data_IF_725109156251
#
_entry.id   IF_725109156251
#
_cell.length_a   1.000
_cell.length_b   1.000
_cell.length_c   1.000
_cell.angle_alpha   90.00
_cell.angle_beta   90.00
_cell.angle_gamma   90.00
#
_symmetry.space_group_name_H-M   'P 1'
#
loop_
_entity.id
_entity.type
_entity.pdbx_description
1 polymer ?
#
# COMPACT_ATOMS: atom_id res chain seq x y z
N UNK A 1 -12.92 10.66 -0.40
CA UNK A 1 -12.39 9.74 1.04
C UNK A 1 -12.19 8.54 0.81
N UNK A 2 -12.38 8.16 0.74
CA UNK A 2 -12.12 6.29 0.68
C UNK A 2 -10.78 5.81 -0.21
N UNK A 3 -10.84 6.97 -1.30
CA UNK A 3 -9.39 6.71 -2.07
C UNK A 3 -8.54 6.84 -1.39
N UNK A 4 -8.74 8.09 -1.17
CA UNK A 4 -7.62 8.72 0.08
C UNK A 4 -7.05 7.77 1.29
N UNK A 5 -8.03 7.19 1.69
CA UNK A 5 -7.93 6.38 2.61
C UNK A 5 -6.75 4.86 2.45
N UNK A 6 -7.62 4.45 1.66
CA UNK A 6 -6.69 3.22 0.82
C UNK A 6 -5.23 3.93 0.72
N UNK A 7 -5.12 4.75 -0.39
CA UNK A 7 -3.54 5.58 -0.90
C UNK A 7 -3.17 5.76 0.23
N UNK A 8 -2.77 6.18 1.50
CA UNK A 8 -2.38 6.70 2.67
C UNK A 8 -1.44 5.77 2.96
N UNK A 9 -0.93 4.48 2.39
CA UNK A 9 -0.13 3.29 3.21
C UNK A 9 0.16 3.33 4.28
N UNK A 10 -1.01 3.22 5.01
CA UNK A 10 -0.59 2.57 6.74
C UNK A 10 -1.54 1.17 6.26
N UNK A 11 -2.14 0.43 5.32
CA UNK A 11 -2.70 -0.96 5.40
C UNK A 11 -3.97 -1.03 5.60
N UNK A 12 -4.82 0.42 5.37
CA UNK A 12 -5.92 0.74 5.52
C UNK A 12 -6.57 0.36 3.49
N UNK A 13 -7.96 -0.03 3.59
CA UNK A 13 -8.46 -0.28 2.39
C UNK A 13 -9.55 0.84 2.46
N UNK A 14 -9.93 1.68 3.50
CA UNK A 14 -11.24 1.74 3.38
C UNK A 14 -11.52 2.69 5.10
N UNK A 15 -12.48 2.32 5.76
CA UNK A 15 -12.92 2.32 7.23
C UNK A 15 -12.71 0.70 7.69
N UNK A 16 -11.72 0.38 8.28
CA UNK A 16 -11.44 -0.84 8.90
C UNK A 16 -11.76 -0.47 10.35
N UNK A 17 -13.01 -1.17 11.18
CA UNK A 17 -12.86 -0.90 12.42
C UNK A 17 -11.47 -0.98 13.15
N UNK A 18 -11.56 -0.44 14.16
CA UNK A 18 -10.53 -0.38 15.10
C UNK A 18 -10.26 -0.27 16.48
N UNK A 19 -11.76 0.17 16.93
CA UNK A 19 -12.28 -0.82 18.11
C UNK A 19 -13.69 -1.01 17.82
N UNK A 20 -14.12 -2.19 19.54
CA UNK A 20 -15.31 -2.89 19.49
C UNK A 20 -15.80 -1.88 20.72
N UNK A 21 -16.86 -1.50 20.80
CA UNK A 21 -17.92 -1.07 21.99
C UNK A 21 -18.63 -2.50 22.91
N UNK A 22 -18.12 -3.12 23.66
CA UNK A 22 -18.89 -3.58 24.40
C UNK A 22 -19.12 -3.87 25.77
N UNK A 23 -19.02 -2.46 26.50
CA UNK A 23 -19.28 -1.89 28.07
C UNK A 23 -19.41 -0.45 27.57
N UNK A 24 -19.23 -0.10 28.86
CA UNK A 24 -19.19 1.84 29.18
C UNK A 24 -17.87 2.30 28.94
N UNK A 25 -16.66 1.17 29.57
CA UNK A 25 -15.91 1.49 29.82
C UNK A 25 -14.99 1.78 28.14
N UNK A 26 -15.28 0.97 27.34
CA UNK A 26 -15.06 0.89 25.68
C UNK A 26 -15.83 2.15 25.15
N UNK A 27 -17.06 2.51 25.43
CA UNK A 27 -17.78 3.69 25.36
C UNK A 27 -16.86 4.87 25.85
N UNK A 28 -16.66 4.65 26.54
CA UNK A 28 -16.04 5.86 27.29
C UNK A 28 -14.54 6.41 26.67
N UNK A 29 -14.39 5.41 26.08
CA UNK A 29 -12.53 5.58 25.32
C UNK A 29 -12.88 5.77 23.88
N UNK A 30 -13.60 5.09 22.92
CA UNK A 30 -14.51 6.27 21.97
C UNK A 30 -14.29 7.36 22.49
N UNK A 31 -15.38 7.79 23.18
CA UNK A 31 -15.57 9.22 23.31
C UNK A 31 -13.94 10.48 23.26
N UNK A 32 -13.44 10.08 24.63
CA UNK A 32 -12.06 10.04 24.62
C UNK A 32 -11.33 9.80 23.46
N UNK A 33 -11.29 9.51 22.42
CA UNK A 33 -10.40 9.09 20.69
C UNK A 33 -11.23 10.22 19.84
N UNK A 34 -12.66 10.25 20.17
CA UNK A 34 -13.76 11.33 19.38
C UNK A 34 -13.24 12.83 19.84
N UNK A 35 -12.87 12.96 20.84
CA UNK A 35 -12.25 13.85 21.56
C UNK A 35 -11.29 14.66 21.56
N UNK A 36 -10.27 14.05 21.81
CA UNK A 36 -9.03 14.50 21.44
C UNK A 36 -8.09 13.57 20.22
N UNK A 37 -8.18 14.94 19.31
CA UNK A 37 -7.50 13.68 17.83
C UNK A 37 -6.04 13.53 17.91
N UNK A 38 -6.26 11.95 17.52
CA UNK A 38 -5.30 11.44 17.13
C UNK A 38 -4.88 10.91 16.11
N UNK A 39 -4.06 10.56 15.38
CA UNK A 39 -3.86 10.40 13.91
C UNK A 39 -4.83 8.99 13.04
N UNK A 40 -5.85 8.02 14.17
CA UNK A 40 -6.52 7.33 13.73
C UNK A 40 -8.05 7.81 13.91
N UNK A 41 -8.42 9.32 14.52
CA UNK A 41 -9.57 9.76 14.57
C UNK A 41 -10.55 9.29 13.19
N UNK A 42 -10.32 9.22 12.46
CA UNK A 42 -11.06 9.42 11.13
C UNK A 42 -11.94 7.68 10.72
N UNK A 43 -10.89 6.83 11.52
CA UNK A 43 -11.58 5.39 11.70
C UNK A 43 -12.78 5.10 12.70
N UNK A 44 -12.38 5.89 14.19
CA UNK A 44 -12.91 5.83 15.17
C UNK A 44 -14.03 6.96 14.58
N UNK A 45 -14.70 7.50 13.53
CA UNK A 45 -16.11 8.33 13.56
C UNK A 45 -17.11 7.42 12.99
N UNK A 46 -16.22 6.21 12.19
CA UNK A 46 -17.12 5.50 11.69
C UNK A 46 -17.57 4.63 12.78
N UNK A 47 -16.40 3.73 13.52
CA UNK A 47 -16.95 3.01 14.53
C UNK A 47 -18.26 3.60 15.51
N UNK A 48 -17.53 4.82 15.90
CA UNK A 48 -18.82 5.61 16.28
C UNK A 48 -20.37 5.49 16.08
N UNK A 49 -20.47 5.72 14.97
CA UNK A 49 -21.40 4.99 13.83
C UNK A 49 -22.35 3.50 14.03
N UNK A 50 -21.23 2.41 13.97
CA UNK A 50 -21.17 0.89 14.24
C UNK A 50 -21.51 0.60 15.65
N UNK A 51 -21.02 1.74 16.77
CA UNK A 51 -21.81 1.47 17.77
C UNK A 51 -23.16 2.08 18.24
N UNK A 52 -23.54 2.76 17.51
CA UNK A 52 -25.04 3.28 17.79
C UNK A 52 -24.87 4.78 18.08
N UNK A 53 -24.26 5.45 18.34
CA UNK A 53 -23.65 7.06 18.32
C UNK A 53 -24.99 7.83 17.69
N UNK A 54 -25.46 8.88 18.21
CA UNK A 54 -25.96 9.72 17.35
C UNK A 54 -25.29 11.23 16.72
N UNK A 55 -25.68 11.34 15.18
CA UNK A 55 -25.15 12.34 14.96
C UNK A 55 -24.35 13.46 15.67
N UNK A 56 -25.59 14.12 16.54
CA UNK A 56 -25.57 15.33 17.01
C UNK A 56 -24.41 14.41 18.00
N UNK A 57 -24.11 13.97 18.73
CA UNK A 57 -23.25 13.52 19.91
C UNK A 57 -22.14 13.33 19.17
N UNK A 58 -21.52 12.47 18.15
CA UNK A 58 -20.43 12.49 17.15
C UNK A 58 -19.56 13.81 17.02
N UNK A 59 -20.62 14.38 16.61
CA UNK A 59 -20.47 16.27 16.36
C UNK A 59 -20.14 16.98 17.70
N UNK A 60 -20.79 16.42 18.74
CA UNK A 60 -20.34 16.98 19.89
C UNK A 60 -19.33 16.93 20.51
N UNK A 61 -18.75 15.37 20.61
CA UNK A 61 -17.59 15.38 20.45
C UNK A 61 -16.16 15.55 19.71
N UNK A 62 -16.42 15.43 18.14
CA UNK A 62 -15.58 15.74 17.44
C UNK A 62 -15.11 16.77 16.69
N UNK A 63 -16.54 17.83 17.30
CA UNK A 63 -16.58 18.80 16.63
C UNK A 63 -16.34 19.15 14.83
N UNK A 64 -16.44 17.98 14.27
CA UNK A 64 -16.78 17.88 12.20
C UNK A 64 -17.87 17.69 11.86
N UNK A 65 -17.96 18.91 10.79
CA UNK A 65 -19.06 19.16 10.49
C UNK A 65 -20.13 17.89 10.27
N UNK A 66 -21.49 18.24 10.46
CA UNK A 66 -22.51 17.18 10.34
C UNK A 66 -21.98 16.83 8.74
N UNK A 67 -22.37 17.22 8.24
CA UNK A 67 -22.11 17.32 6.66
C UNK A 67 -21.35 16.12 6.09
N UNK A 68 -19.78 16.08 6.47
CA UNK A 68 -18.99 14.68 6.37
C UNK A 68 -19.84 14.00 7.05
N UNK A 69 -19.86 13.99 8.54
CA UNK A 69 -20.25 12.97 9.09
C UNK A 69 -21.57 11.88 8.93
N UNK A 70 -22.42 12.54 8.08
CA UNK A 70 -23.68 11.94 7.37
C UNK A 70 -23.16 10.89 6.00
N UNK A 71 -21.70 11.51 5.50
CA UNK A 71 -21.09 11.09 4.59
C UNK A 71 -20.60 9.36 4.96
N UNK A 72 -19.75 9.52 6.18
CA UNK A 72 -19.35 8.52 7.03
C UNK A 72 -20.47 7.69 7.24
N UNK A 73 -21.15 7.88 7.82
CA UNK A 73 -22.86 7.33 8.32
C UNK A 73 -23.48 6.44 7.19
N UNK A 74 -23.48 6.78 5.68
CA UNK A 74 -24.10 6.22 4.57
C UNK A 74 -22.96 5.47 4.60
N UNK A 75 -21.69 5.59 4.54
CA UNK A 75 -20.44 4.67 4.00
C UNK A 75 -21.16 3.71 4.97
N UNK A 76 -21.03 3.74 6.14
CA UNK A 76 -21.14 2.38 7.63
C UNK A 76 -22.60 1.90 7.26
N UNK A 77 -23.72 2.26 6.64
CA UNK A 77 -24.78 2.02 6.19
C UNK A 77 -24.83 0.79 5.07
N UNK A 78 -23.75 1.08 4.22
CA UNK A 78 -24.09 0.47 2.68
C UNK A 78 -22.95 -0.48 3.32
N UNK A 79 -22.20 -0.55 4.02
CA UNK A 79 -21.07 -1.59 4.75
C UNK A 79 -21.94 -2.58 5.10
N UNK A 80 -22.76 -2.30 6.42
CA UNK A 80 -23.50 -3.29 6.76
C UNK A 80 -24.40 -4.07 5.99
N UNK A 81 -24.96 -3.60 5.05
CA UNK A 81 -25.81 -4.51 3.28
C UNK A 81 -24.98 -5.68 2.76
N UNK A 82 -23.50 -5.63 3.56
CA UNK A 82 -22.64 -6.96 2.81
C UNK A 82 -22.91 -7.77 3.77
N UNK A 83 -23.32 -7.37 4.88
CA UNK A 83 -23.40 -8.68 6.48
C UNK A 83 -24.03 -9.85 5.71
N UNK A 84 -23.37 -10.78 6.15
CA UNK A 84 -23.93 -12.67 5.56
C UNK A 84 -24.27 -12.77 4.20
N UNK A 85 -23.55 -12.01 3.46
CA UNK A 85 -23.14 -12.02 1.84
C UNK A 85 -21.96 -13.19 1.47
N UNK A 86 -22.09 -13.74 0.02
CA UNK A 86 -20.76 -13.41 -0.15
C UNK A 86 -20.78 -13.57 -1.52
N UNK A 87 -19.76 -13.12 -2.11
CA UNK A 87 -19.39 -12.64 -3.18
C UNK A 87 -20.03 -12.66 -4.37
N UNK A 88 -20.43 -13.82 -4.12
CA UNK A 88 -21.10 -14.65 -5.27
C UNK A 88 -22.70 -13.68 -5.54
N UNK A 89 -23.10 -13.46 -4.15
CA UNK A 89 -24.20 -12.75 -4.00
C UNK A 89 -24.29 -11.32 -3.92
N UNK A 90 -23.52 -10.59 -4.41
CA UNK A 90 -23.43 -9.10 -4.48
C UNK A 90 -24.39 -8.73 -6.03
N UNK A 91 -25.02 -8.29 -6.15
CA UNK A 91 -25.56 -8.27 -7.59
C UNK A 91 -25.26 -6.81 -8.17
N UNK A 92 -25.40 -6.40 -9.47
CA UNK A 92 -24.94 -5.64 -10.39
C UNK A 92 -25.02 -4.42 -9.07
N UNK A 93 -26.47 -3.71 -8.86
CA UNK A 93 -26.97 -2.57 -8.22
C UNK A 93 -26.63 -2.27 -6.88
N UNK A 94 -26.08 -3.55 -6.46
CA UNK A 94 -24.99 -3.50 -4.85
C UNK A 94 -23.61 -3.23 -5.19
N UNK A 95 -22.55 -4.08 -5.75
CA UNK A 95 -21.54 -3.59 -6.65
C UNK A 95 -21.61 -2.30 -6.81
N UNK A 96 -22.40 -2.13 -8.08
CA UNK A 96 -22.03 -0.56 -8.47
C UNK A 96 -22.64 0.47 -7.13
N UNK A 97 -23.40 0.45 -6.18
CA UNK A 97 -23.38 1.50 -5.08
C UNK A 97 -22.30 1.49 -4.16
N UNK A 98 -21.56 0.18 -4.26
CA UNK A 98 -20.48 0.31 -3.31
C UNK A 98 -19.20 1.03 -3.93
N UNK A 99 -18.54 0.41 -5.11
CA UNK A 99 -18.52 1.20 -6.37
C UNK A 99 -17.96 2.82 -6.07
N UNK A 100 -19.17 3.23 -6.79
CA UNK A 100 -19.81 4.69 -6.49
C UNK A 100 -19.47 5.37 -5.20
N UNK A 101 -19.31 4.75 -4.15
CA UNK A 101 -19.13 5.27 -3.02
C UNK A 101 -17.58 4.99 -1.99
N UNK A 102 -16.97 4.45 -3.25
CA UNK A 102 -15.27 4.41 -3.38
C UNK A 102 -15.01 3.05 -2.93
N UNK A 103 -15.71 1.89 -1.91
CA UNK A 103 -14.89 0.84 -1.20
C UNK A 103 -14.25 0.22 -2.33
N UNK A 104 -12.86 -0.09 -2.04
CA UNK A 104 -12.48 -1.39 -1.92
C UNK A 104 -12.37 -2.67 -2.79
N UNK A 105 -12.35 -3.10 -3.44
CA UNK A 105 -12.56 -4.59 -3.40
C UNK A 105 -11.77 -5.00 -2.13
N UNK A 106 -10.79 -4.90 -1.80
CA UNK A 106 -10.20 -5.30 -0.54
C UNK A 106 -11.21 -5.51 0.62
N UNK A 107 -11.58 -3.56 0.80
CA UNK A 107 -12.90 -3.46 1.93
C UNK A 107 -14.01 -4.46 2.05
N UNK A 108 -14.35 -4.55 0.57
CA UNK A 108 -15.39 -5.60 0.83
C UNK A 108 -15.04 -7.34 0.79
N UNK A 109 -14.12 -7.63 0.44
CA UNK A 109 -13.42 -9.00 0.99
C UNK A 109 -13.21 -9.24 2.46
N UNK A 110 -12.88 -8.09 3.35
CA UNK A 110 -12.39 -8.04 4.59
C UNK A 110 -13.84 -8.36 5.10
N UNK A 111 -14.89 -7.75 4.76
CA UNK A 111 -16.26 -7.61 5.22
C UNK A 111 -16.89 -9.14 5.31
N UNK A 112 -16.70 -9.36 3.73
CA UNK A 112 -17.18 -11.01 3.38
C UNK A 112 -16.49 -11.87 3.99
N UNK A 113 -15.44 -11.61 4.60
CA UNK A 113 -14.47 -12.74 5.37
C UNK A 113 -14.01 -13.62 3.49
N UNK A 114 -13.72 -13.14 2.57
CA UNK A 114 -13.04 -13.53 1.33
C UNK A 114 -11.56 -13.18 1.04
N UNK A 115 -11.21 -13.19 -0.45
CA UNK A 115 -10.05 -12.67 -1.12
C UNK A 115 -10.54 -11.56 -2.29
N UNK A 116 -9.40 -10.55 -1.70
CA UNK A 116 -9.42 -9.18 -2.65
C UNK A 116 -9.92 -10.09 -4.26
N UNK A 117 -9.19 -11.16 -4.04
CA UNK A 117 -9.18 -11.48 -5.78
C UNK A 117 -10.65 -12.04 -6.51
N UNK A 118 -11.64 -12.97 -5.20
CA UNK A 118 -12.96 -13.22 -6.01
C UNK A 118 -13.83 -11.99 -6.08
N UNK A 119 -13.65 -10.72 -4.60
CA UNK A 119 -14.65 -9.84 -4.99
C UNK A 119 -13.85 -8.90 -6.59
N UNK A 120 -12.71 -8.52 -6.97
CA UNK A 120 -12.32 -8.20 -7.96
C UNK A 120 -13.39 -9.15 -9.36
N UNK A 121 -12.73 -10.84 -9.16
CA UNK A 121 -13.37 -11.56 -10.68
C UNK A 121 -14.95 -11.52 -10.82
N UNK A 122 -15.53 -10.90 -8.94
CA UNK A 122 -17.29 -10.74 -9.51
C UNK A 122 -17.25 -9.36 -9.57
N UNK A 123 -17.02 -8.13 -9.85
CA UNK A 123 -16.97 -7.50 -10.01
C UNK A 123 -16.43 -6.77 -11.51
N UNK A 124 -15.96 -7.56 -12.35
CA UNK A 124 -15.46 -7.85 -13.52
C UNK A 124 -16.74 -8.65 -14.29
N UNK A 125 -17.25 -10.46 -13.79
CA UNK A 125 -18.25 -10.41 -14.24
C UNK A 125 -19.29 -9.57 -14.57
N UNK A 126 -19.63 -8.59 -13.28
CA UNK A 126 -20.88 -7.27 -13.76
C UNK A 126 -20.79 -6.63 -14.35
N UNK A 127 -19.54 -6.52 -15.33
CA UNK A 127 -18.37 -5.55 -16.05
C UNK A 127 -18.49 -4.00 -15.98
N UNK A 128 -18.41 -4.07 -14.00
CA UNK A 128 -18.55 -3.10 -13.44
C UNK A 128 -16.65 -2.69 -13.78
N UNK A 129 -16.49 -1.62 -14.01
CA UNK A 129 -15.14 -1.06 -14.13
C UNK A 129 -14.96 0.79 -13.87
N UNK A 130 -14.13 1.19 -13.63
CA UNK A 130 -14.04 2.65 -13.37
C UNK A 130 -13.65 2.88 -14.55
N UNK A 131 -14.57 4.48 -14.71
CA UNK A 131 -13.91 5.19 -15.79
C UNK A 131 -12.84 6.45 -15.43
N UNK A 132 -12.37 6.98 -16.32
CA UNK A 132 -11.06 7.98 -16.27
C UNK A 132 -12.02 9.23 -16.31
N UNK A 133 -11.64 10.01 -15.84
CA UNK A 133 -11.72 11.95 -15.46
C UNK A 133 -10.65 12.82 -15.36
N UNK A 134 -10.84 13.72 -16.57
CA UNK A 134 -9.90 14.19 -16.45
C UNK A 134 -9.84 15.57 -15.58
N UNK A 135 -8.63 16.25 -15.20
CA UNK A 135 -8.99 17.41 -14.58
C UNK A 135 -8.33 18.77 -15.50
N UNK A 136 -9.47 19.66 -15.53
CA UNK A 136 -9.51 20.61 -17.01
C UNK A 136 -9.28 22.17 -16.43
N UNK A 137 -9.65 22.54 -14.75
CA UNK A 137 -9.83 23.65 -14.63
C UNK A 137 -11.09 24.21 -14.82
N UNK A 138 -12.01 24.18 -15.50
CA UNK A 138 -13.05 24.61 -15.95
C UNK A 138 -14.19 23.98 -15.87
N UNK A 139 -14.26 22.21 -15.28
CA UNK A 139 -15.37 21.66 -15.36
C UNK A 139 -16.43 20.94 -16.59
N UNK A 140 -15.02 20.86 -17.29
CA UNK A 140 -15.83 20.50 -18.86
C UNK A 140 -16.14 21.35 -19.91
N UNK A 141 -16.51 23.10 -19.44
CA UNK A 141 -16.37 23.89 -19.94
C UNK A 141 -15.49 24.05 -21.36
N UNK A 142 -14.25 23.79 -21.41
CA UNK A 142 -13.87 23.51 -22.21
C UNK A 142 -12.41 22.44 -22.37
N UNK A 143 -12.24 21.60 -23.84
CA UNK A 143 -11.54 20.67 -23.97
C UNK A 143 -10.47 20.76 -23.25
N UNK A 144 -9.95 19.56 -22.12
CA UNK A 144 -8.62 19.69 -21.70
C UNK A 144 -7.85 18.76 -22.93
N UNK A 145 -6.48 19.32 -23.11
CA UNK A 145 -5.46 18.29 -23.78
C UNK A 145 -4.71 17.38 -22.79
N UNK A 146 -4.29 18.01 -21.68
CA UNK A 146 -3.80 17.01 -20.67
C UNK A 146 -4.57 15.94 -20.41
N UNK A 147 -3.46 15.24 -20.09
CA UNK A 147 -4.32 13.63 -19.85
C UNK A 147 -3.87 13.57 -18.10
N UNK A 148 -4.50 14.44 -17.27
CA UNK A 148 -4.41 14.45 -15.91
C UNK A 148 -5.71 13.91 -15.13
N UNK A 149 -5.51 12.43 -14.99
CA UNK A 149 -6.82 11.24 -14.97
C UNK A 149 -6.69 11.05 -13.28
N UNK A 150 -8.34 10.61 -13.11
CA UNK A 150 -9.16 10.42 -11.82
C UNK A 150 -9.63 9.28 -12.02
N UNK A 151 -9.93 8.14 -11.08
CA UNK A 151 -10.79 6.85 -11.51
C UNK A 151 -12.40 7.58 -10.82
N UNK A 152 -13.52 7.01 -11.88
CA UNK A 152 -14.52 7.30 -10.95
C UNK A 152 -15.62 5.93 -11.30
N UNK A 153 -16.30 5.69 -10.90
CA UNK A 153 -17.48 5.00 -11.55
C UNK A 153 -18.87 5.43 -11.61
N UNK A 154 -18.42 6.09 -13.13
CA UNK A 154 -19.64 6.82 -13.93
C UNK A 154 -19.94 6.37 -15.57
N UNK A 155 -20.32 6.62 -16.50
CA UNK A 155 -20.92 6.10 -17.46
C UNK A 155 -19.78 6.39 -18.40
N UNK A 156 -19.45 7.88 -18.87
CA UNK A 156 -18.37 8.28 -19.71
C UNK A 156 -16.61 8.33 -19.37
N UNK A 157 -15.86 7.52 -20.30
CA UNK A 157 -14.66 7.14 -20.02
C UNK A 157 -13.65 8.30 -20.83
N UNK A 158 -12.95 8.87 -20.44
CA UNK A 158 -12.42 10.48 -21.04
C UNK A 158 -10.64 9.91 -20.66
N UNK A 159 -9.95 8.97 -20.79
CA UNK A 159 -8.79 8.36 -20.90
C UNK A 159 -8.36 8.45 -22.10
N UNK A 160 -9.19 7.83 -23.23
CA UNK A 160 -8.77 8.15 -24.83
C UNK A 160 -6.82 7.66 -24.70
N UNK A 161 -6.72 6.42 -24.51
CA UNK A 161 -5.56 5.64 -24.10
C UNK A 161 -4.97 5.70 -26.11
N UNK A 162 -3.52 5.52 -26.34
CA UNK A 162 -2.94 5.97 -27.37
C UNK A 162 -2.61 4.22 -27.81
N UNK A 163 -1.94 4.07 -29.15
CA UNK A 163 -1.53 3.15 -29.63
C UNK A 163 -0.02 2.84 -29.57
N UNK A 164 0.52 3.99 -28.89
CA UNK A 164 2.07 3.82 -28.39
C UNK A 164 2.59 2.94 -27.85
N UNK A 165 3.35 2.33 -27.98
CA UNK A 165 4.45 1.59 -26.83
C UNK A 165 4.56 2.40 -25.65
N UNK A 166 4.16 2.00 -24.48
CA UNK A 166 3.58 2.78 -22.98
C UNK A 166 4.57 1.91 -22.20
N UNK A 167 5.22 3.05 -21.18
CA UNK A 167 6.19 2.50 -20.03
C UNK A 167 5.40 3.11 -18.38
N UNK A 168 4.67 2.27 -18.06
CA UNK A 168 4.26 2.55 -17.01
C UNK A 168 5.41 2.54 -15.63
N UNK A 169 5.17 3.84 -14.85
CA UNK A 169 5.73 4.15 -13.48
C UNK A 169 4.70 3.97 -12.60
N UNK A 170 5.23 3.47 -11.22
CA UNK A 170 4.44 3.40 -10.25
C UNK A 170 5.19 4.56 -8.96
N UNK A 171 4.80 5.17 -8.71
CA UNK A 171 5.38 6.02 -7.42
C UNK A 171 5.10 5.38 -6.01
N UNK A 172 5.37 6.49 -5.42
CA UNK A 172 5.34 5.34 -3.76
C UNK A 172 4.28 6.16 -2.94
N UNK A 173 3.42 7.06 -3.88
CA UNK A 173 2.07 7.81 -2.49
C UNK A 173 2.85 8.46 -1.49
N UNK A 174 2.43 8.79 -0.32
CA UNK A 174 2.05 9.52 0.18
C UNK A 174 3.91 9.68 1.37
N UNK A 175 4.66 10.68 1.12
CA UNK A 175 5.81 10.43 1.95
C UNK A 175 5.89 10.14 3.47
N UNK A 176 6.69 9.00 4.01
CA UNK A 176 7.05 8.94 5.42
C UNK A 176 8.67 9.03 5.18
N UNK A 177 9.08 8.58 7.20
CA UNK A 177 10.57 8.72 7.40
C UNK A 177 11.04 6.94 6.77
N UNK A 178 11.94 7.13 5.70
CA UNK A 178 12.51 6.13 4.95
C UNK A 178 12.20 5.63 3.56
N UNK A 179 11.46 6.84 3.30
CA UNK A 179 10.14 6.75 1.87
C UNK A 179 9.87 7.68 1.73
N UNK A 180 11.08 9.24 1.42
CA UNK A 180 10.78 10.38 0.68
C UNK A 180 10.98 10.58 -0.71
N UNK A 181 11.35 12.24 -0.92
CA UNK A 181 11.70 12.42 -2.21
C UNK A 181 12.75 11.75 -3.06
N UNK A 182 13.83 11.01 -2.30
CA UNK A 182 14.56 10.02 -3.34
C UNK A 182 13.61 9.30 -4.04
N UNK A 183 12.48 9.02 -3.60
CA UNK A 183 11.80 7.72 -4.80
C UNK A 183 11.11 8.59 -5.74
N UNK A 184 10.51 9.91 -5.44
CA UNK A 184 10.04 10.12 -6.58
C UNK A 184 11.18 11.22 -7.41
N UNK A 185 12.26 11.53 -7.03
CA UNK A 185 13.15 11.92 -7.49
C UNK A 185 13.19 10.64 -9.14
N UNK A 186 13.71 8.94 -8.71
CA UNK A 186 13.99 8.28 -9.49
C UNK A 186 13.14 8.21 -10.72
N UNK A 187 11.80 7.76 -10.10
CA UNK A 187 10.37 7.80 -10.84
C UNK A 187 10.03 9.22 -11.92
N UNK A 188 10.57 10.41 -11.64
CA UNK A 188 10.76 10.94 -12.37
C UNK A 188 11.62 11.32 -13.38
N UNK A 189 13.08 10.80 -12.66
CA UNK A 189 13.80 10.33 -14.17
C UNK A 189 13.74 9.16 -14.92
N UNK A 190 12.79 7.89 -14.08
CA UNK A 190 12.45 7.01 -15.44
C UNK A 190 11.27 7.50 -16.55
N UNK A 191 10.76 8.39 -16.03
CA UNK A 191 9.76 8.72 -17.11
C UNK A 191 10.21 9.68 -17.94
N UNK A 192 10.73 10.94 -17.93
CA UNK A 192 11.72 11.56 -18.14
C UNK A 192 13.01 10.79 -19.33
N UNK A 193 13.57 9.37 -18.92
CA UNK A 193 14.42 9.18 -19.60
C UNK A 193 13.55 8.07 -20.81
N UNK A 194 12.73 7.33 -20.10
CA UNK A 194 11.79 6.51 -21.22
C UNK A 194 11.05 7.34 -22.36
N UNK A 195 10.53 9.08 -22.05
CA UNK A 195 9.96 9.83 -22.97
C UNK A 195 11.02 10.07 -23.31
N UNK A 196 12.63 9.95 -23.73
CA UNK A 196 13.56 10.72 -24.28
C UNK A 196 13.95 9.43 -25.34
N UNK A 197 13.85 8.52 -24.85
CA UNK A 197 13.58 6.89 -25.98
C UNK A 197 12.33 6.79 -27.00
N UNK A 198 11.34 7.60 -26.83
CA UNK A 198 10.07 7.89 -27.34
C UNK A 198 8.65 6.97 -26.92
N UNK A 199 9.18 6.21 -25.74
CA UNK A 199 8.14 6.01 -25.52
C UNK A 199 6.65 7.10 -24.89
N UNK A 200 5.34 6.29 -24.59
CA UNK A 200 4.48 7.36 -24.12
C UNK A 200 4.62 6.97 -22.33
N UNK A 201 5.10 7.72 -21.55
CA UNK A 201 5.03 7.63 -20.15
C UNK A 201 3.80 8.03 -19.50
N UNK A 202 3.54 6.83 -18.78
CA UNK A 202 2.58 6.80 -17.58
C UNK A 202 2.92 7.11 -16.23
N UNK A 203 2.33 7.76 -15.46
CA UNK A 203 2.83 7.68 -14.36
C UNK A 203 1.60 7.67 -13.30
N UNK A 204 2.43 6.56 -12.50
CA UNK A 204 0.82 6.60 -11.68
C UNK A 204 1.47 6.46 -9.67
N UNK A 205 0.62 7.77 -9.51
CA UNK A 205 1.22 8.08 -8.03
C UNK A 205 -0.02 9.31 -7.70
N UNK A 206 0.04 9.06 -6.14
CA UNK A 206 -1.11 10.51 -5.41
C UNK A 206 -0.55 11.25 -4.41
N UNK A 207 0.64 11.35 -4.48
CA UNK A 207 1.30 12.45 -3.62
C UNK A 207 1.16 13.68 -4.04
N UNK A 208 0.63 15.24 -3.42
CA UNK A 208 0.45 16.05 -4.23
C UNK A 208 1.49 16.83 -3.97
N UNK A 209 2.58 16.99 -3.02
CA UNK A 209 3.97 17.52 -2.61
C UNK A 209 4.83 17.42 -4.20
N UNK A 210 4.76 16.60 -5.03
CA UNK A 210 5.84 15.49 -5.81
C UNK A 210 5.59 16.13 -7.38
N UNK A 211 7.06 16.40 -7.88
CA UNK A 211 6.87 16.16 -9.17
C UNK A 211 6.93 15.26 -9.99
N UNK A 212 6.49 13.89 -9.58
CA UNK A 212 5.88 13.24 -10.40
C UNK A 212 4.48 13.53 -10.81
N UNK A 213 3.71 13.73 -9.55
CA UNK A 213 2.24 14.02 -9.83
C UNK A 213 2.27 15.29 -10.77
N UNK A 214 3.45 16.14 -11.06
CA UNK A 214 3.01 17.42 -12.29
C UNK A 214 2.86 16.31 -13.73
N UNK A 215 1.84 17.16 -14.06
CA UNK A 215 1.03 16.77 -15.41
C UNK A 215 2.07 16.91 -16.60
N UNK A 216 2.98 18.02 -16.51
CA UNK A 216 4.21 18.25 -17.38
C UNK A 216 5.38 16.92 -17.70
N UNK A 217 5.53 15.90 -16.00
CA UNK A 217 6.43 15.05 -16.09
C UNK A 217 6.67 14.07 -17.21
N UNK A 218 4.41 13.31 -17.32
CA UNK A 218 4.59 12.16 -17.99
C UNK A 218 3.91 12.89 -19.17
N UNK A 219 3.52 11.96 -19.77
CA UNK A 219 2.73 12.11 -21.20
C UNK A 219 1.05 11.68 -20.66
N UNK A 220 1.22 11.10 -19.48
CA UNK A 220 -0.17 10.64 -19.05
C UNK A 220 0.16 10.50 -17.54
N UNK A 221 -0.99 11.02 -16.82
CA UNK A 221 -0.96 11.07 -15.14
C UNK A 221 -1.99 10.54 -14.44
N UNK A 222 -2.19 9.55 -13.80
CA UNK A 222 -3.15 8.70 -13.32
C UNK A 222 -3.27 9.35 -12.18
N UNK A 223 -3.72 10.18 -11.26
CA UNK A 223 -3.37 10.28 -9.63
C UNK A 223 -4.54 9.78 -8.80
N UNK A 224 -3.91 8.29 -8.67
CA UNK A 224 -4.43 7.12 -8.31
C UNK A 224 -3.70 6.61 -6.63
N UNK A 225 -4.61 5.73 -6.03
CA UNK A 225 -3.95 5.18 -5.07
C UNK A 225 -2.71 3.91 -5.45
N UNK A 226 -1.49 3.53 -4.99
CA UNK A 226 -0.79 2.97 -5.58
C UNK A 226 -1.57 1.49 -4.96
N UNK A 227 -2.53 1.52 -5.35
CA UNK A 227 -2.93 -0.62 -4.82
C UNK A 227 -2.86 -1.27 -5.90
N UNK A 228 -3.01 -2.15 -5.32
CA UNK A 228 -3.06 -3.41 -6.65
C UNK A 228 -4.59 -3.49 -7.50
N UNK A 229 -6.27 -3.10 -7.06
CA UNK A 229 -7.26 -2.62 -7.34
C UNK A 229 -6.54 -1.86 -8.57
N UNK A 230 -6.45 -0.65 -8.25
CA UNK A 230 -6.22 0.58 -9.03
C UNK A 230 -5.20 0.33 -9.80
N UNK A 231 -3.86 0.14 -10.00
CA UNK A 231 -3.05 -0.24 -10.82
C UNK A 231 -3.68 -1.49 -11.81
N UNK A 232 -4.36 -2.13 -11.55
CA UNK A 232 -4.77 -3.28 -12.60
C UNK A 232 -6.11 -2.82 -13.69
N UNK A 233 -6.69 -1.63 -13.06
CA UNK A 233 -7.35 -0.99 -13.71
C UNK A 233 -7.10 0.17 -14.99
N UNK A 234 -6.08 0.82 -14.42
CA UNK A 234 -5.29 1.15 -15.52
C UNK A 234 -4.28 0.48 -16.43
N UNK A 235 -3.66 -0.82 -15.93
CA UNK A 235 -3.14 -1.44 -16.85
C UNK A 235 -3.99 -2.29 -17.94
N UNK A 236 -5.16 -2.34 -17.28
CA UNK A 236 -6.22 -3.19 -18.31
C UNK A 236 -6.26 -1.96 -19.86
N UNK A 237 -6.63 -1.17 -19.27
CA UNK A 237 -7.26 0.14 -19.60
C UNK A 237 -5.69 0.74 -20.68
N UNK A 238 -4.80 0.94 -20.47
CA UNK A 238 -3.32 1.50 -21.43
C UNK A 238 -2.59 -0.12 -22.08
N UNK A 239 -2.94 -1.27 -21.56
CA UNK A 239 -2.11 -2.24 -21.89
C UNK A 239 -0.70 -1.84 -22.00
N UNK A 240 0.41 -1.62 -21.01
CA UNK A 240 1.41 -0.65 -21.15
C UNK A 240 2.30 -1.71 -21.66
N UNK A 241 3.46 -1.80 -22.35
CA UNK A 241 4.30 -2.54 -23.30
C UNK A 241 5.28 -3.22 -21.78
N UNK A 242 5.46 -1.83 -20.72
CA UNK A 242 6.05 -2.48 -19.36
C UNK A 242 5.71 -1.30 -18.27
N UNK A 243 5.73 -2.21 -17.21
CA UNK A 243 5.52 -1.71 -15.87
C UNK A 243 7.07 -1.20 -14.91
N UNK A 244 7.62 0.02 -14.24
CA UNK A 244 8.67 -0.25 -13.47
C UNK A 244 8.09 0.03 -11.86
N UNK A 245 8.43 -0.92 -11.57
CA UNK A 245 7.85 -1.26 -9.81
C UNK A 245 9.59 -1.10 -8.83
N UNK A 246 10.45 -0.72 -9.39
CA UNK A 246 11.49 -0.83 -8.59
C UNK A 246 11.64 0.72 -7.78
N UNK A 247 11.65 1.61 -8.49
CA UNK A 247 11.35 3.31 -7.80
C UNK A 247 10.70 4.13 -7.39
N UNK A 248 9.42 3.20 -6.89
CA UNK A 248 8.41 3.95 -5.93
C UNK A 248 8.75 3.48 -4.84
N UNK A 249 9.71 2.65 -3.92
CA UNK A 249 10.15 2.48 -2.41
C UNK A 249 9.25 1.26 -2.48
N UNK A 250 8.79 0.75 -0.76
CA UNK A 250 8.10 -0.14 -0.78
C UNK A 250 7.20 -0.39 -1.30
N UNK A 251 6.63 0.68 -1.84
CA UNK A 251 4.60 0.71 -1.78
C UNK A 251 4.57 -0.42 -3.42
N UNK A 252 5.32 0.03 -4.26
CA UNK A 252 5.28 -0.68 -5.73
C UNK A 252 6.00 -1.83 -5.53
N UNK A 253 7.08 -2.19 -4.69
CA UNK A 253 8.04 -3.50 -4.39
C UNK A 253 6.72 -4.64 -3.64
N UNK A 254 5.69 -3.82 -2.55
CA UNK A 254 5.02 -4.95 -2.40
C UNK A 254 3.38 -5.87 -3.11
N UNK A 255 3.72 -4.71 -4.18
CA UNK A 255 2.89 -5.50 -5.17
C UNK A 255 3.28 -5.92 -6.29
N UNK A 256 4.35 -5.47 -6.95
CA UNK A 256 5.30 -6.53 -8.03
C UNK A 256 4.98 -8.14 -8.07
N UNK A 257 4.90 -8.63 -7.11
CA UNK A 257 4.23 -10.22 -7.53
C UNK A 257 2.95 -10.31 -7.53
N UNK A 258 1.93 -9.79 -7.25
CA UNK A 258 0.35 -9.77 -7.07
C UNK A 258 0.42 -9.30 -8.94
N UNK A 259 1.27 -8.25 -8.97
CA UNK A 259 0.94 -7.52 -10.21
C UNK A 259 1.34 -8.84 -11.32
N UNK A 260 2.68 -8.90 -10.97
CA UNK A 260 2.85 -10.25 -11.95
C UNK A 260 2.11 -11.43 -12.08
N UNK A 261 1.59 -11.81 -11.01
CA UNK A 261 0.46 -13.34 -11.13
C UNK A 261 -0.80 -12.92 -12.16
N UNK A 262 -1.23 -11.34 -11.73
CA UNK A 262 -2.19 -11.19 -12.27
C UNK A 262 -1.94 -10.33 -14.18
N UNK A 263 -0.61 -11.29 -14.53
CA UNK A 263 0.14 -10.76 -15.91
C UNK A 263 0.03 -9.84 -16.16
N UNK A 264 0.68 -8.85 -15.45
CA UNK A 264 1.28 -7.18 -15.66
C UNK A 264 2.76 -7.64 -16.08
N UNK A 265 2.62 -6.68 -17.44
CA UNK A 265 4.56 -6.82 -17.93
C UNK A 265 5.60 -5.97 -17.25
N UNK A 266 5.46 -6.23 -16.35
CA UNK A 266 6.97 -6.05 -15.14
C UNK A 266 8.56 -5.81 -15.99
N UNK A 267 8.96 -5.01 -16.00
CA UNK A 267 10.24 -4.87 -16.35
C UNK A 267 11.25 -4.59 -15.55
N UNK A 268 12.95 -4.47 -15.61
CA UNK A 268 14.21 -4.75 -14.96
C UNK A 268 13.80 -6.07 -14.22
N UNK A 269 14.30 -5.77 -12.38
CA UNK A 269 14.72 -7.09 -11.96
C UNK A 269 13.41 -7.43 -11.52
N UNK A 270 13.03 -8.54 -12.13
CA UNK A 270 11.92 -9.32 -11.75
C UNK A 270 11.75 -9.97 -10.40
N UNK A 271 10.49 -9.43 -10.32
CA UNK A 271 9.51 -10.03 -8.50
C UNK A 271 10.13 -11.13 -7.52
N UNK A 272 10.81 -11.80 -8.18
CA UNK A 272 11.39 -13.29 -7.93
C UNK A 272 12.71 -13.09 -7.16
N UNK A 273 13.20 -12.06 -8.57
CA UNK A 273 14.69 -11.57 -8.27
C UNK A 273 14.88 -10.38 -6.77
N UNK A 274 13.52 -9.52 -6.72
CA UNK A 274 12.98 -8.72 -5.99
C UNK A 274 13.13 -9.40 -4.30
N UNK A 275 12.06 -10.41 -4.19
CA UNK A 275 11.73 -10.91 -3.24
C UNK A 275 13.22 -11.82 -2.69
N UNK A 276 13.94 -12.52 -3.80
CA UNK A 276 15.03 -13.36 -3.27
C UNK A 276 15.77 -12.51 -2.67
N UNK A 277 15.80 -10.87 -2.55
CA UNK A 277 16.85 -9.91 -2.08
C UNK A 277 15.82 -9.60 -0.53
N UNK A 278 14.84 -9.14 -0.89
CA UNK A 278 14.12 -8.86 0.67
C UNK A 278 13.82 -10.02 1.85
N UNK A 279 13.63 -11.42 1.13
CA UNK A 279 13.27 -12.34 2.11
C UNK A 279 14.44 -13.01 2.42
N UNK A 280 14.57 -12.97 4.07
CA UNK A 280 15.71 -12.81 4.57
C UNK A 280 16.53 -14.09 4.66
N UNK A 281 16.03 -15.55 4.14
CA UNK A 281 16.16 -16.73 4.16
C UNK A 281 16.62 -17.16 2.91
N UNK A 282 15.82 -16.95 2.17
CA UNK A 282 16.77 -16.65 0.64
C UNK A 282 17.93 -15.73 0.25
N UNK A 283 17.47 -14.52 0.89
CA UNK A 283 19.11 -13.96 0.94
C UNK A 283 20.52 -14.67 1.22
N UNK A 284 19.98 -15.27 2.45
CA UNK A 284 20.96 -16.11 3.11
C UNK A 284 21.70 -17.02 2.54
N UNK A 285 20.76 -17.79 1.80
CA UNK A 285 21.09 -18.94 0.69
C UNK A 285 21.72 -18.54 -0.04
N UNK A 286 21.67 -17.24 -0.71
CA UNK A 286 22.05 -16.79 -1.68
C UNK A 286 23.74 -16.31 -1.38
N UNK A 287 23.67 -15.73 -0.47
CA UNK A 287 25.06 -15.16 0.05
C UNK A 287 25.85 -16.47 0.33
N UNK A 288 25.29 -17.42 1.43
CA UNK A 288 26.19 -18.69 0.99
C UNK A 288 26.56 -19.77 -0.40
N UNK A 289 25.43 -19.59 -1.28
CA UNK A 289 26.01 -20.23 -2.47
C UNK A 289 27.14 -19.36 -3.11
N UNK A 290 26.91 -17.97 -3.12
CA UNK A 290 28.20 -17.06 -3.49
C UNK A 290 29.56 -17.18 -2.06
N UNK A 291 29.38 -17.79 -1.54
CA UNK A 291 30.42 -18.14 -0.89
C UNK A 291 31.17 -16.81 0.08
N UNK A 292 30.29 -15.55 -0.08
CA UNK A 292 30.59 -14.49 1.16
C UNK A 292 30.39 -14.64 2.06
N UNK A 293 30.63 -13.08 3.04
CA UNK A 293 30.40 -13.44 4.66
C UNK A 293 29.15 -12.85 4.64
N UNK A 294 28.72 -13.09 6.33
CA UNK A 294 27.51 -12.42 6.73
C UNK A 294 27.80 -12.99 8.15
N UNK A 295 27.43 -12.03 9.24
CA UNK A 295 27.47 -12.13 10.46
C UNK A 295 26.60 -13.50 10.79
N UNK A 296 26.69 -14.57 11.70
CA UNK A 296 26.03 -15.24 12.39
C UNK A 296 24.76 -14.94 12.45
N UNK A 297 23.80 -15.57 11.70
CA UNK A 297 22.60 -15.45 12.00
C UNK A 297 21.38 -16.44 11.91
N UNK A 298 19.68 -16.14 12.13
CA UNK A 298 19.32 -17.12 11.98
C UNK A 298 17.96 -16.56 11.83
N UNK A 299 16.95 -17.08 11.38
CA UNK A 299 15.44 -16.92 10.95
C UNK A 299 14.18 -17.65 12.48
N UNK A 300 13.64 -16.82 12.92
CA UNK A 300 12.73 -17.17 13.89
C UNK A 300 11.79 -16.71 13.89
N UNK A 301 10.61 -17.81 14.65
CA UNK A 301 9.08 -17.47 13.92
C UNK A 301 8.45 -17.57 15.69
N UNK A 302 8.77 -17.69 16.71
CA UNK A 302 8.63 -18.20 18.12
C UNK A 302 9.54 -17.48 19.21
N UNK A 303 9.46 -17.28 20.22
CA UNK A 303 9.94 -16.75 21.13
C UNK A 303 10.82 -17.43 21.71
N UNK A 304 10.31 -18.48 21.54
CA UNK A 304 11.46 -19.99 22.34
C UNK A 304 12.35 -20.32 21.19
N UNK A 305 11.96 -20.34 19.77
CA UNK A 305 13.16 -20.16 19.18
C UNK A 305 13.97 -19.21 18.81
N UNK A 306 13.45 -17.94 19.29
CA UNK A 306 14.71 -16.66 19.33
C UNK A 306 15.62 -16.67 20.23
N UNK A 307 15.37 -17.37 21.87
CA UNK A 307 15.83 -17.40 22.84
C UNK A 307 17.48 -18.03 22.51
N UNK A 308 16.57 -19.75 22.03
CA UNK A 308 17.30 -20.84 21.73
C UNK A 308 18.50 -20.42 20.62
N UNK A 309 18.36 -19.67 19.43
CA UNK A 309 19.04 -19.15 18.84
C UNK A 309 20.05 -17.79 19.07
N UNK A 310 19.66 -17.00 19.87
CA UNK A 310 20.47 -16.21 20.84
C UNK A 310 21.28 -16.73 21.48
N UNK A 311 21.11 -18.11 21.83
CA UNK A 311 22.19 -18.49 22.60
C UNK A 311 23.41 -18.65 22.07
N UNK A 312 22.67 -19.94 20.78
CA UNK A 312 23.95 -20.20 20.21
C UNK A 312 24.56 -19.05 18.86
N UNK A 313 24.00 -17.88 18.63
CA UNK A 313 24.95 -16.77 17.72
C UNK A 313 25.87 -15.99 18.95
N UNK A 314 25.10 -15.29 19.99
CA UNK A 314 25.52 -14.93 20.95
C UNK A 314 24.74 -13.14 20.98
N UNK A 315 25.04 -12.82 22.14
CA UNK A 315 25.10 -11.31 22.38
C UNK A 315 26.36 -10.24 21.97
N UNK A 316 25.64 -8.98 21.80
CA UNK A 316 24.20 -8.23 21.33
C UNK A 316 24.52 -9.06 19.68
N UNK A 317 22.97 -9.04 20.06
CA UNK A 317 22.19 -9.25 18.61
C UNK A 317 21.29 -8.40 17.93
N UNK A 318 21.04 -7.99 16.57
CA UNK A 318 20.16 -7.32 15.77
C UNK A 318 19.34 -7.72 15.74
N UNK A 319 18.27 -7.43 16.19
CA UNK A 319 16.68 -8.26 15.69
C UNK A 319 16.22 -7.08 14.73
N UNK A 320 15.64 -7.76 13.44
CA UNK A 320 15.26 -6.75 12.33
C UNK A 320 13.72 -8.09 11.48
N UNK A 321 13.16 -7.08 11.72
CA UNK A 321 11.63 -7.95 11.10
C UNK A 321 12.21 -8.05 9.24
N UNK A 322 11.12 -8.98 8.39
CA UNK A 322 11.35 -9.08 6.90
C UNK A 322 10.55 -7.87 6.63
N UNK A 323 10.66 -7.64 5.01
CA UNK A 323 10.16 -7.12 4.13
C UNK A 323 9.30 -5.18 4.91
N UNK A 324 10.97 -4.91 6.00
CA UNK A 324 11.20 -3.36 6.07
C UNK A 324 12.02 -2.64 5.52
N UNK A 325 11.42 -1.40 5.41
CA UNK A 325 12.74 -0.16 4.70
C UNK A 325 13.10 1.09 6.07
N UNK A 326 13.95 1.51 6.03
CA UNK A 326 14.31 2.57 7.19
C UNK A 326 14.39 1.74 8.61
N UNK A 327 14.29 0.92 8.76
CA UNK A 327 14.92 0.19 10.28
C UNK A 327 13.90 0.13 11.09
N UNK A 328 12.44 0.18 10.74
CA UNK A 328 11.01 -0.12 11.29
C UNK A 328 11.39 -1.37 11.98
N UNK A 329 10.90 -1.05 12.96
CA UNK A 329 10.97 -1.98 14.66
C UNK A 329 12.18 -3.28 14.28
N UNK A 330 13.24 -2.21 14.21
CA UNK A 330 14.71 -2.99 14.20
C UNK A 330 15.45 -2.46 15.66
N UNK A 331 15.72 -3.67 16.80
CA UNK A 331 16.46 -2.66 17.95
C UNK A 331 17.42 -3.70 17.96
N UNK A 332 18.55 -3.17 19.05
CA UNK A 332 20.13 -4.30 19.32
C UNK A 332 19.68 -4.23 20.57
N UNK A 333 19.46 -5.61 20.71
CA UNK A 333 19.07 -6.78 22.11
C UNK A 333 20.27 -7.35 22.72
N UNK A 334 21.13 -6.74 24.22
CA UNK A 334 22.23 -7.08 24.45
C UNK A 334 21.88 -7.81 25.38
N UNK A 335 21.06 -8.12 25.72
CA UNK A 335 20.35 -9.69 26.85
C UNK A 335 19.22 -10.38 26.48
N UNK A 336 19.42 -11.40 26.81
CA UNK A 336 17.88 -11.93 26.91
C UNK A 336 16.07 -11.35 27.14
N UNK A 337 15.91 -10.59 28.01
CA UNK A 337 15.10 -9.93 28.41
C UNK A 337 14.74 -8.79 27.59
N UNK A 338 15.53 -8.35 26.67
CA UNK A 338 15.30 -7.44 26.30
C UNK A 338 14.80 -7.71 24.61
N UNK A 339 14.96 -9.11 24.36
CA UNK A 339 14.83 -10.14 23.23
C UNK A 339 13.05 -10.62 23.42
N UNK A 340 12.82 -11.02 24.62
CA UNK A 340 11.82 -11.42 24.84
C UNK A 340 10.60 -10.07 25.32
N UNK A 341 10.49 -9.23 25.39
CA UNK A 341 10.46 -7.75 25.66
C UNK A 341 10.39 -7.28 23.77
N UNK A 342 11.11 -7.38 22.89
CA UNK A 342 11.20 -7.28 21.46
C UNK A 342 10.24 -7.98 20.72
N UNK A 343 10.32 -9.28 20.90
CA UNK A 343 9.33 -10.31 20.73
C UNK A 343 8.16 -10.29 20.99
N UNK A 344 7.46 -10.29 21.82
CA UNK A 344 6.26 -9.58 22.75
C UNK A 344 5.75 -8.78 21.90
N UNK A 345 6.47 -7.83 21.77
CA UNK A 345 6.00 -6.25 21.28
C UNK A 345 6.05 -5.80 20.25
N UNK A 346 6.71 -6.46 19.43
CA UNK A 346 6.92 -5.81 18.21
C UNK A 346 6.62 -6.95 16.88
N UNK A 347 6.51 -8.52 17.41
CA UNK A 347 6.01 -9.15 16.58
C UNK A 347 4.19 -9.61 16.32
N UNK A 348 3.72 -8.47 17.22
CA UNK A 348 2.61 -8.04 16.76
C UNK A 348 2.63 -6.99 15.85
N UNK A 349 3.46 -6.84 14.84
CA UNK A 349 3.45 -5.67 13.09
C UNK A 349 3.29 -6.65 12.42
N UNK A 350 4.06 -7.64 12.29
CA UNK A 350 4.33 -8.88 11.53
C UNK A 350 3.81 -10.08 11.45
N UNK A 351 2.37 -10.61 11.25
CA UNK A 351 1.67 -11.74 11.90
C UNK A 351 2.17 -12.70 10.92
N UNK A 352 2.70 -12.16 9.83
CA UNK A 352 3.18 -14.14 9.15
C UNK A 352 4.85 -13.74 8.73
N UNK A 353 5.65 -12.62 9.44
CA UNK A 353 6.88 -12.83 8.52
C UNK A 353 8.06 -12.80 9.70
N UNK A 354 9.37 -13.89 9.05
CA UNK A 354 9.75 -14.17 10.39
C UNK A 354 10.81 -13.02 10.20
N UNK A 355 11.03 -13.01 11.65
CA UNK A 355 12.19 -12.44 12.21
C UNK A 355 13.52 -12.43 12.36
N UNK A 356 14.93 -11.75 11.64
CA UNK A 356 16.17 -12.32 11.17
C UNK A 356 16.75 -11.90 12.97
N UNK A 357 17.46 -12.65 13.34
CA UNK A 357 18.81 -12.44 14.80
C UNK A 357 19.76 -12.72 14.03
N UNK A 358 20.87 -11.06 13.88
CA UNK A 358 21.59 -11.16 13.26
C UNK A 358 23.20 -10.77 14.41
N UNK A 359 24.37 -11.25 14.86
CA UNK A 359 25.13 -11.04 15.65
C UNK A 359 25.82 -9.68 14.87
N UNK A 360 25.13 -8.30 16.23
CA UNK A 360 25.76 -7.40 15.96
C UNK A 360 27.47 -7.18 16.25
N UNK A 361 27.87 -5.99 14.96
CA UNK A 361 29.15 -6.05 14.63
C UNK A 361 29.34 -4.59 15.14
N UNK A 362 30.46 -4.80 16.37
CA UNK A 362 30.15 -3.73 17.62
C UNK A 362 31.35 -2.73 17.24
N UNK A 363 32.24 -2.87 16.12
CA UNK A 363 33.59 -1.87 15.87
C UNK A 363 33.70 -1.74 13.89
N UNK A 364 32.31 -1.89 13.32
CA UNK A 364 32.28 -1.80 11.98
C UNK A 364 32.04 -0.41 11.41
N UNK A 365 32.29 -0.77 10.16
CA UNK A 365 32.26 0.59 9.31
C UNK A 365 31.68 0.09 8.11
N UNK A 366 30.60 1.31 8.07
CA UNK A 366 29.28 0.89 7.38
C UNK A 366 29.51 1.51 6.54
N UNK A 367 29.14 0.88 4.91
CA UNK A 367 29.51 1.35 3.67
C UNK A 367 28.07 0.80 2.58
N UNK A 368 27.92 2.57 2.02
CA UNK A 368 26.69 2.07 0.95
C UNK A 368 27.70 1.82 -0.25
N UNK A 369 27.13 0.75 -1.00
CA UNK A 369 27.11 1.15 -2.55
C UNK A 369 25.95 0.73 -3.35
N UNK A 370 26.12 2.50 -4.44
CA UNK A 370 24.44 1.71 -5.64
C UNK A 370 25.50 1.75 -6.95
N UNK A 371 24.92 0.84 -7.40
CA UNK A 371 25.34 0.19 -8.80
C UNK A 371 24.14 0.02 -9.44
N UNK A 372 24.39 -0.16 -10.90
CA UNK A 372 23.35 -0.31 -11.85
C UNK A 372 24.15 -1.95 -12.69
N UNK A 373 23.23 -3.03 -13.23
CA UNK A 373 23.37 -4.24 -14.01
C UNK A 373 22.49 -4.51 -15.22
N UNK A 374 23.02 -3.98 -16.29
CA UNK A 374 22.25 -4.82 -17.97
C UNK A 374 22.42 -6.31 -17.83
N UNK A 375 23.04 -7.13 -16.87
CA UNK A 375 23.31 -8.64 -16.98
C UNK A 375 24.75 -9.01 -17.59
N UNK A 376 25.29 -8.05 -18.24
CA UNK A 376 26.54 -8.31 -18.98
C UNK A 376 27.62 -7.84 -18.20
N UNK A 377 27.36 -6.39 -17.92
CA UNK A 377 28.16 -5.73 -16.63
C UNK A 377 27.76 -5.16 -16.01
N UNK A 378 28.58 -4.32 -14.40
CA UNK A 378 28.07 -3.44 -13.46
C UNK A 378 28.67 -2.79 -13.72
N UNK A 379 28.07 -1.10 -13.76
CA UNK A 379 28.83 0.03 -12.74
C UNK A 379 28.38 0.58 -12.05
#
# INVERSE_FOLDING_TARGET
>A
LQKALRGLEVGSAGFEPRMQVVDEDSRSELVDRLTNPGADRIWYLADAFRAGFELEEIYGYSGVDPWFLIQIDDIVRWESQLSGLTADGIDHSLMWGLKRRGFSDKRIADVLGTTESAVRERRWALDIRPVYKRVDTCAAEFAASTAYMYSAYEEECEAAPSDRKKILVLGGGPNRIGQGIEFDYCCVHAVLAMREDGYETIMVNCNPETVSTDYDTSDRLYFEPVTLEDVLEIVELEQPTGVIVQFGGQTPLKLARALEAAGVPIIGTTPDQIDRAEDRERFQQMIQALSLRQPANTTVRSVEAAVAAAAEIGYPLVVRPSYVLGGRAMEIVYREEDLLRYMNDAVRVSEDSPVLLDRFLSAAIEVDIDAVSDGEQVV
#
